data_IF_077007399259
#
_entry.id   IF_077007399259
#
_cell.length_a   1.000
_cell.length_b   1.000
_cell.length_c   1.000
_cell.angle_alpha   90.00
_cell.angle_beta   90.00
_cell.angle_gamma   90.00
#
_symmetry.space_group_name_H-M   'P 1'
#
loop_
_entity.id
_entity.type
_entity.pdbx_description
1 polymer ?
#
# COMPACT_ATOMS: atom_id res chain seq x y z
N UNK A 1 -1.65 13.98 48.64
CA UNK A 1 -2.61 12.77 48.15
C UNK A 1 -1.60 11.87 47.46
N UNK A 2 -2.01 10.43 48.24
CA UNK A 2 -1.22 9.03 47.75
C UNK A 2 -2.23 8.75 46.61
N UNK A 3 -2.21 8.27 45.36
CA UNK A 3 -2.28 7.96 44.31
C UNK A 3 -3.12 6.34 45.12
N UNK A 4 -3.89 6.08 45.06
CA UNK A 4 -4.29 4.86 46.08
C UNK A 4 -3.75 3.47 44.86
N UNK A 5 -3.34 2.39 45.62
CA UNK A 5 -2.93 1.08 44.44
C UNK A 5 -4.24 0.91 43.62
N UNK A 6 -5.21 0.90 43.57
CA UNK A 6 -6.34 0.83 43.11
C UNK A 6 -6.61 1.79 42.01
N UNK A 7 -5.99 3.19 42.15
CA UNK A 7 -6.36 3.75 41.28
C UNK A 7 -5.17 3.10 40.01
N UNK A 8 -3.95 2.38 40.69
CA UNK A 8 -2.83 2.37 39.46
C UNK A 8 -3.32 0.70 38.67
N UNK A 9 -4.33 0.01 39.50
CA UNK A 9 -4.70 -1.26 38.07
C UNK A 9 -6.25 -1.02 37.69
N UNK A 10 -6.30 0.24 37.81
CA UNK A 10 -7.36 0.80 36.95
C UNK A 10 -6.89 1.42 35.56
N UNK A 11 -5.87 2.29 35.64
CA UNK A 11 -5.23 3.03 34.81
C UNK A 11 -4.27 1.55 34.16
N UNK A 12 -3.64 0.77 34.49
CA UNK A 12 -2.56 -0.39 33.91
C UNK A 12 -3.94 -1.16 33.40
N UNK A 13 -5.13 -1.74 33.48
CA UNK A 13 -6.35 -1.89 32.55
C UNK A 13 -6.73 -1.35 31.56
N UNK A 14 -6.99 -0.09 31.77
CA UNK A 14 -6.84 0.94 30.77
C UNK A 14 -6.45 0.87 29.56
N UNK A 15 -4.93 1.08 30.26
CA UNK A 15 -3.70 0.79 29.07
C UNK A 15 -3.46 -0.44 28.47
N UNK A 16 -4.15 -1.71 29.59
CA UNK A 16 -3.77 -2.86 28.24
C UNK A 16 -5.15 -2.56 27.57
N UNK A 17 -6.36 -2.91 28.16
CA UNK A 17 -6.94 -2.65 26.88
C UNK A 17 -7.65 -1.90 25.62
N UNK A 18 -6.51 -0.36 26.11
CA UNK A 18 -6.15 0.34 24.43
C UNK A 18 -5.21 -0.27 23.75
N UNK A 19 -4.20 -0.94 24.04
CA UNK A 19 -3.19 -1.70 23.60
C UNK A 19 -3.82 -2.93 22.87
N UNK A 20 -4.71 -3.85 23.45
CA UNK A 20 -5.50 -5.03 22.69
C UNK A 20 -5.63 -4.38 21.61
N UNK A 21 -6.73 -3.48 22.09
CA UNK A 21 -7.54 -2.76 20.90
C UNK A 21 -7.22 -2.33 19.74
N UNK A 22 -5.75 -1.24 19.84
CA UNK A 22 -5.28 -0.81 18.54
C UNK A 22 -4.50 -2.08 18.07
N UNK A 23 -3.90 -3.69 18.81
CA UNK A 23 -3.28 -3.98 17.38
C UNK A 23 -4.62 -4.91 16.54
N UNK A 24 -5.93 -4.92 17.87
CA UNK A 24 -6.92 -6.04 17.01
C UNK A 24 -7.22 -5.04 15.48
N UNK A 25 -7.58 -3.89 15.61
CA UNK A 25 -7.70 -2.59 14.89
C UNK A 25 -6.70 -2.61 13.67
N UNK A 26 -5.58 -2.78 14.24
CA UNK A 26 -4.78 -2.59 13.29
C UNK A 26 -4.60 -4.57 12.21
N UNK A 27 -4.60 -5.40 12.88
CA UNK A 27 -4.95 -6.83 11.97
C UNK A 27 -6.03 -6.84 11.56
N UNK A 28 -7.35 -6.30 11.94
CA UNK A 28 -8.46 -6.70 11.03
C UNK A 28 -8.67 -5.49 9.93
N UNK A 29 -7.34 -4.09 9.70
CA UNK A 29 -7.63 -3.36 8.44
C UNK A 29 -6.97 -4.52 7.71
N UNK A 30 -5.75 -4.60 7.81
CA UNK A 30 -4.98 -5.73 6.77
C UNK A 30 -5.57 -6.78 6.45
N UNK A 31 -6.19 -7.16 7.53
CA UNK A 31 -7.12 -8.82 6.96
C UNK A 31 -8.42 -8.22 6.03
N UNK A 32 -9.10 -7.05 5.92
CA UNK A 32 -10.21 -6.41 5.34
C UNK A 32 -9.39 -6.22 4.14
N UNK A 33 -7.79 -5.58 3.87
CA UNK A 33 -7.41 -5.08 2.30
C UNK A 33 -6.90 -7.00 1.86
N UNK A 34 -6.96 -7.43 2.62
CA UNK A 34 -6.27 -9.15 1.82
C UNK A 34 -7.63 -10.05 1.63
N UNK A 35 -8.30 -9.64 1.83
CA UNK A 35 -9.87 -10.51 1.29
C UNK A 35 -10.13 -10.51 0.04
N UNK A 36 -9.73 -9.64 -0.97
CA UNK A 36 -10.11 -9.52 -2.09
C UNK A 36 -9.75 -8.91 -3.35
N UNK A 37 -8.22 -9.62 -3.64
CA UNK A 37 -7.90 -9.38 -4.93
C UNK A 37 -7.10 -10.60 -5.23
N UNK A 38 -7.77 -11.02 -7.03
CA UNK A 38 -6.80 -11.94 -7.62
C UNK A 38 -5.62 -11.56 -6.73
N UNK A 39 -4.94 -12.94 -7.63
CA UNK A 39 -3.23 -13.30 -6.88
C UNK A 39 -2.41 -11.73 -7.39
N UNK A 40 -2.08 -11.26 -6.83
CA UNK A 40 -1.50 -10.41 -7.82
C UNK A 40 0.07 -10.43 -8.24
N UNK A 41 0.17 -9.73 -9.59
CA UNK A 41 1.87 -9.82 -10.35
C UNK A 41 2.69 -9.89 -9.22
N UNK A 42 3.51 -11.09 -9.24
CA UNK A 42 4.58 -11.02 -8.61
C UNK A 42 5.22 -9.52 -7.86
N UNK A 43 5.58 -9.20 -6.85
CA UNK A 43 5.61 -8.34 -6.24
C UNK A 43 6.93 -8.62 -5.09
N UNK A 44 7.64 -7.27 -4.63
CA UNK A 44 8.38 -7.49 -3.67
C UNK A 44 7.46 -7.26 -2.17
N UNK A 45 8.10 -7.16 -1.19
CA UNK A 45 7.66 -7.44 0.09
C UNK A 45 7.69 -6.11 0.69
N UNK A 46 6.26 -5.65 0.70
CA UNK A 46 6.26 -4.00 1.25
C UNK A 46 6.21 -4.26 2.79
N UNK A 47 6.62 -2.48 3.04
CA UNK A 47 7.17 -2.42 4.87
C UNK A 47 5.74 -1.82 5.42
N UNK A 48 5.06 -2.36 6.60
CA UNK A 48 3.66 -1.77 6.99
C UNK A 48 3.51 -0.68 6.90
N UNK A 49 4.27 0.58 7.07
CA UNK A 49 4.10 1.75 7.10
C UNK A 49 4.74 2.50 6.15
N UNK A 50 5.76 2.37 5.64
CA UNK A 50 6.43 2.73 4.37
C UNK A 50 5.95 1.96 3.19
N UNK A 51 5.48 0.86 2.78
CA UNK A 51 5.22 0.11 1.75
C UNK A 51 6.65 0.01 1.49
N UNK A 52 6.92 -0.19 -0.24
CA UNK A 52 8.15 0.01 -1.27
C UNK A 52 8.93 1.19 -0.97
N UNK A 53 8.86 2.28 -0.65
CA UNK A 53 9.05 3.92 -0.93
C UNK A 53 10.64 3.69 -0.64
N UNK A 54 11.19 2.80 0.47
CA UNK A 54 12.61 2.78 0.62
C UNK A 54 13.30 2.11 -0.85
N UNK A 55 12.91 1.14 -2.05
CA UNK A 55 13.45 0.98 -2.99
C UNK A 55 13.37 2.44 -4.05
N UNK A 56 12.37 3.27 -4.11
CA UNK A 56 12.01 4.23 -4.57
C UNK A 56 12.92 5.46 -4.58
N UNK A 57 13.72 5.39 -3.98
CA UNK A 57 13.83 6.88 -3.09
C UNK A 57 15.28 7.72 -3.72
N UNK A 58 15.79 7.09 -4.93
CA UNK A 58 16.86 7.65 -5.68
C UNK A 58 16.76 8.38 -6.93
N UNK A 59 16.19 7.34 -7.92
CA UNK A 59 15.57 7.85 -9.19
C UNK A 59 14.53 6.72 -9.22
N UNK A 60 13.15 7.30 -9.94
CA UNK A 60 11.97 6.74 -9.86
C UNK A 60 12.19 5.59 -11.36
N UNK A 61 12.68 6.16 -12.47
CA UNK A 61 12.92 5.45 -13.44
C UNK A 61 13.66 4.19 -13.58
N UNK A 62 14.81 4.33 -13.30
CA UNK A 62 16.06 3.40 -12.61
C UNK A 62 15.88 2.14 -11.70
N UNK A 63 15.23 2.45 -10.84
CA UNK A 63 14.46 1.75 -9.53
C UNK A 63 13.32 0.86 -10.18
N UNK A 64 12.37 1.32 -10.57
CA UNK A 64 11.18 0.64 -11.52
C UNK A 64 12.20 -0.41 -12.72
N UNK A 65 12.97 0.50 -13.43
CA UNK A 65 13.71 -0.91 -14.17
C UNK A 65 14.28 -2.02 -13.85
N UNK A 66 14.86 -1.65 -12.48
CA UNK A 66 16.04 -2.78 -11.18
C UNK A 66 14.38 -3.92 -11.20
N UNK A 67 13.95 -3.02 -10.84
CA UNK A 67 12.47 -3.89 -9.93
C UNK A 67 11.87 -4.86 -10.94
N UNK A 68 11.71 -4.30 -12.23
CA UNK A 68 10.89 -4.74 -13.53
C UNK A 68 12.02 -6.31 -14.18
N UNK A 69 13.09 -5.84 -14.12
CA UNK A 69 14.36 -6.94 -14.26
C UNK A 69 13.96 -8.13 -13.47
N UNK A 70 13.83 -7.71 -12.33
CA UNK A 70 13.64 -8.59 -11.48
C UNK A 70 12.41 -9.48 -11.07
N UNK A 71 11.53 -8.99 -10.75
CA UNK A 71 10.23 -9.40 -10.91
C UNK A 71 9.29 -9.69 -12.20
N UNK A 72 9.91 -9.28 -13.37
CA UNK A 72 8.94 -9.25 -14.16
C UNK A 72 7.99 -7.97 -15.06
N UNK A 73 7.83 -8.10 -16.25
CA UNK A 73 7.53 -6.84 -16.53
C UNK A 73 5.60 -6.82 -16.30
N UNK A 74 5.36 -7.01 -15.37
CA UNK A 74 3.87 -7.04 -14.67
C UNK A 74 4.43 -7.43 -13.37
N UNK A 75 4.21 -5.98 -12.57
CA UNK A 75 4.25 -6.31 -11.04
C UNK A 75 3.67 -5.11 -10.27
N UNK A 76 3.62 -5.04 -8.90
CA UNK A 76 2.76 -4.19 -7.98
C UNK A 76 3.40 -3.85 -7.29
N UNK A 77 3.74 -2.26 -6.73
CA UNK A 77 4.12 -1.41 -5.74
C UNK A 77 3.34 -0.88 -4.63
N UNK A 78 2.79 -1.43 -3.56
CA UNK A 78 2.27 -0.03 -2.64
C UNK A 78 3.42 1.17 -2.29
N UNK A 79 3.00 2.59 -2.76
CA UNK A 79 3.43 3.72 -1.96
C UNK A 79 2.31 3.98 -0.96
N UNK A 80 2.78 3.61 0.56
CA UNK A 80 1.89 4.13 1.59
C UNK A 80 0.67 3.12 1.73
N UNK A 81 -0.58 3.94 1.36
CA UNK A 81 -1.88 3.41 1.40
C UNK A 81 -2.25 2.52 -0.19
N UNK A 82 -1.28 3.43 -1.22
CA UNK A 82 -1.77 3.44 -2.58
C UNK A 82 -0.84 1.85 -3.48
N UNK A 83 -1.88 1.46 -3.86
CA UNK A 83 -1.42 0.47 -4.86
C UNK A 83 -0.89 0.67 -6.04
N UNK A 84 0.22 0.58 -6.69
CA UNK A 84 0.48 0.81 -8.27
C UNK A 84 0.50 -0.36 -8.94
N UNK A 85 0.22 -0.67 -10.07
CA UNK A 85 0.18 -1.45 -10.98
C UNK A 85 1.30 -1.26 -12.01
N UNK A 86 2.64 -1.77 -12.07
CA UNK A 86 3.74 -1.12 -13.20
C UNK A 86 3.30 -2.35 -14.26
N UNK A 87 3.69 -1.53 -15.35
CA UNK A 87 3.43 -2.31 -16.47
C UNK A 87 4.93 -1.77 -17.67
N UNK A 88 5.44 -2.68 -17.65
CA UNK A 88 7.01 -2.58 -18.23
C UNK A 88 6.98 -3.23 -19.70
N UNK A 89 5.61 -3.86 -19.72
CA UNK A 89 5.84 -4.43 -21.39
C UNK A 89 4.39 -3.71 -22.22
N UNK A 90 5.19 -3.09 -23.51
CA UNK A 90 4.28 -2.72 -24.33
C UNK A 90 2.76 -3.60 -24.84
N UNK A 91 3.24 -4.71 -25.29
CA UNK A 91 2.29 -5.37 -25.52
C UNK A 91 0.96 -5.61 -24.20
N UNK A 92 1.10 -5.76 -22.85
CA UNK A 92 0.47 -5.88 -21.87
C UNK A 92 -0.21 -4.54 -21.45
N UNK A 93 0.52 -3.57 -22.33
CA UNK A 93 -0.11 -2.19 -21.73
C UNK A 93 -0.72 -1.70 -22.79
N UNK A 94 -0.64 -1.86 -23.69
CA UNK A 94 -1.75 -1.84 -25.19
C UNK A 94 -3.10 -2.34 -24.55
N UNK A 95 -2.71 -3.90 -24.31
CA UNK A 95 -4.18 -4.91 -23.60
C UNK A 95 -5.28 -4.24 -22.66
N UNK A 96 -3.87 -3.52 -21.70
CA UNK A 96 -4.41 -2.94 -20.41
C UNK A 96 -5.21 -1.67 -20.93
N UNK A 97 -4.37 -0.93 -21.36
CA UNK A 97 -5.24 0.68 -21.77
C UNK A 97 -6.26 0.62 -22.63
N UNK A 98 -6.56 -0.80 -24.08
CA UNK A 98 -7.66 -0.82 -24.19
C UNK A 98 -8.70 -1.23 -23.25
N UNK A 99 -8.50 -2.19 -22.83
CA UNK A 99 -9.31 -2.57 -22.09
C UNK A 99 -10.07 -1.60 -20.62
N UNK A 100 -9.25 -1.06 -19.74
CA UNK A 100 -9.48 0.44 -19.73
C UNK A 100 -9.47 1.80 -19.74
N UNK A 101 -9.83 1.50 -21.42
CA UNK A 101 -9.75 3.35 -21.68
C UNK A 101 -10.27 4.27 -21.79
N UNK A 102 -11.17 3.69 -20.72
CA UNK A 102 -12.13 5.04 -19.91
C UNK A 102 -11.78 5.43 -18.82
N UNK A 103 -11.25 4.59 -18.01
CA UNK A 103 -10.46 4.52 -16.17
C UNK A 103 -9.55 5.69 -17.00
N UNK A 104 -8.57 4.86 -17.56
CA UNK A 104 -7.16 6.01 -18.18
C UNK A 104 -7.36 6.97 -19.02
N UNK A 105 -8.64 7.94 -19.81
CA UNK A 105 -8.93 8.77 -20.20
C UNK A 105 -8.32 9.91 -18.90
N UNK A 106 -7.44 10.56 -19.01
CA UNK A 106 -7.25 11.96 -18.25
C UNK A 106 -7.42 12.98 -19.34
N UNK A 107 -8.60 13.37 -19.66
CA UNK A 107 -8.51 14.69 -20.64
C UNK A 107 -8.42 16.18 -20.07
N UNK A 108 -6.94 16.19 -20.40
CA UNK A 108 -6.74 17.22 -19.79
C UNK A 108 -7.02 18.46 -20.76
N UNK A 109 -7.90 19.59 -20.57
CA UNK A 109 -8.64 20.36 -20.96
C UNK A 109 -7.93 21.65 -20.73
N UNK A 110 -7.42 22.09 -21.89
CA UNK A 110 -6.40 23.14 -21.73
C UNK A 110 -6.97 24.73 -21.69
N UNK A 111 -8.21 24.82 -21.76
CA UNK A 111 -9.59 25.81 -21.93
C UNK A 111 -10.52 26.06 -20.81
N UNK A 112 -10.07 25.42 -19.49
CA UNK A 112 -10.61 25.42 -18.64
C UNK A 112 -10.17 26.64 -17.53
N UNK A 113 -10.15 28.07 -18.05
CA UNK A 113 -10.33 29.35 -16.76
C UNK A 113 -11.31 30.00 -17.93
#
# INVERSE_FOLDING_TARGET
MAVDVTEYYFLFLIWLISTVAMHFIIKNWENSLNKQKPRPPSGPLALPIIGHLYLLSSTLPKSLETLANRYGPLMQICKGDTLFVIISDANTAEKVLKTHDIDFTSKYDPDSS
#
